data_IF_890434049992
#
_entry.id   IF_890434049992
#
_cell.length_a   1.000
_cell.length_b   1.000
_cell.length_c   1.000
_cell.angle_alpha   90.00
_cell.angle_beta   90.00
_cell.angle_gamma   90.00
#
_symmetry.space_group_name_H-M   'P 1'
#
loop_
_entity.id
_entity.type
_entity.pdbx_description
1 polymer ?
#
# COMPACT_ATOMS: atom_id res chain seq x y z
N UNK A 1 -10.51 18.49 -16.52
CA UNK A 1 -9.45 18.63 -18.01
C UNK A 1 -8.56 16.96 -17.57
N UNK A 2 -8.68 16.17 -17.99
CA UNK A 2 -8.28 14.59 -17.75
C UNK A 2 -9.46 13.36 -17.23
N UNK A 3 -10.70 13.63 -17.53
CA UNK A 3 -11.73 12.89 -17.47
C UNK A 3 -11.68 11.39 -18.14
N UNK A 4 -11.19 11.81 -19.63
CA UNK A 4 -10.92 10.46 -20.84
C UNK A 4 -10.48 9.57 -20.10
N UNK A 5 -8.67 10.18 -18.86
CA UNK A 5 -8.42 8.84 -18.37
C UNK A 5 -8.97 8.39 -17.61
N UNK A 6 -9.80 8.66 -16.34
CA UNK A 6 -10.67 7.97 -15.28
C UNK A 6 -11.85 7.46 -16.54
N UNK A 7 -12.12 7.76 -17.48
CA UNK A 7 -13.36 7.03 -18.33
C UNK A 7 -12.48 5.56 -18.83
N UNK A 8 -10.86 5.55 -19.68
CA UNK A 8 -10.26 4.77 -19.63
C UNK A 8 -10.06 3.69 -18.99
N UNK A 9 -9.49 4.16 -17.70
CA UNK A 9 -9.18 2.76 -16.32
C UNK A 9 -10.34 2.31 -16.08
N UNK A 10 -11.52 3.43 -15.94
CA UNK A 10 -12.55 2.43 -15.48
C UNK A 10 -13.38 1.12 -16.78
N UNK A 11 -12.97 1.60 -17.66
CA UNK A 11 -12.97 0.64 -19.17
C UNK A 11 -12.28 -0.04 -19.08
N UNK A 12 -11.17 -0.30 -18.74
CA UNK A 12 -10.14 -1.31 -18.98
C UNK A 12 -10.62 -2.18 -17.37
N UNK A 13 -10.74 -1.48 -16.48
CA UNK A 13 -11.52 -2.61 -14.86
C UNK A 13 -12.65 -2.89 -15.50
N UNK A 14 -13.37 -2.37 -16.00
CA UNK A 14 -14.99 -3.09 -16.42
C UNK A 14 -14.92 -4.17 -16.86
N UNK A 15 -13.75 -4.75 -17.58
CA UNK A 15 -13.29 -5.57 -18.45
C UNK A 15 -13.29 -7.31 -17.41
N UNK A 16 -12.19 -6.39 -16.31
CA UNK A 16 -12.33 -7.65 -14.91
C UNK A 16 -13.55 -7.81 -14.40
N UNK A 17 -15.02 -7.28 -14.58
CA UNK A 17 -16.04 -7.64 -14.18
C UNK A 17 -16.05 -8.55 -14.87
N UNK A 18 -16.27 -8.47 -16.39
CA UNK A 18 -17.00 -9.40 -16.88
C UNK A 18 -16.00 -10.97 -16.88
N UNK A 19 -14.75 -10.62 -16.69
CA UNK A 19 -14.48 -12.28 -16.91
C UNK A 19 -14.11 -12.93 -15.52
N UNK A 20 -14.48 -12.36 -14.38
CA UNK A 20 -14.29 -13.07 -13.40
C UNK A 20 -15.10 -12.92 -12.33
N UNK A 21 -16.37 -12.14 -12.32
CA UNK A 21 -17.93 -12.25 -11.78
C UNK A 21 -18.43 -13.62 -12.47
N UNK A 22 -19.05 -14.42 -11.22
CA UNK A 22 -18.82 -14.33 -9.48
C UNK A 22 -18.15 -14.34 -8.59
N UNK A 23 -17.30 -14.93 -9.31
CA UNK A 23 -16.37 -15.58 -8.60
C UNK A 23 -15.34 -14.76 -7.67
N UNK A 24 -15.05 -13.22 -7.90
CA UNK A 24 -14.45 -12.56 -7.06
C UNK A 24 -15.44 -11.49 -6.81
N UNK A 25 -15.05 -10.75 -5.20
CA UNK A 25 -15.77 -9.48 -5.03
C UNK A 25 -14.76 -8.24 -5.49
N UNK A 26 -15.62 -7.30 -6.16
CA UNK A 26 -14.58 -6.46 -7.05
C UNK A 26 -15.02 -5.27 -6.00
N UNK A 27 -14.48 -4.45 -5.65
CA UNK A 27 -14.47 -2.86 -5.07
C UNK A 27 -13.58 -2.05 -5.77
N UNK A 28 -14.49 -1.13 -6.16
CA UNK A 28 -13.56 -0.04 -6.91
C UNK A 28 -13.12 1.79 -5.96
N UNK A 29 -12.18 1.81 -5.77
CA UNK A 29 -11.60 3.32 -5.34
C UNK A 29 -10.98 4.04 -5.89
N UNK A 30 -11.67 5.09 -5.97
CA UNK A 30 -10.85 6.44 -6.54
C UNK A 30 -9.38 7.09 -5.64
N UNK A 31 -8.28 7.38 -6.13
CA UNK A 31 -7.34 7.71 -5.51
C UNK A 31 -6.88 8.73 -6.68
N UNK A 32 -5.95 10.30 -6.26
CA UNK A 32 -5.45 10.98 -7.16
C UNK A 32 -4.18 10.45 -7.89
N UNK A 33 -3.77 10.86 -8.57
CA UNK A 33 -2.57 10.88 -10.03
C UNK A 33 -1.30 11.36 -9.18
N UNK A 34 -1.49 12.94 -8.70
CA UNK A 34 -0.80 13.38 -8.11
C UNK A 34 -0.99 13.66 -6.65
N UNK A 35 -1.34 12.62 -5.63
CA UNK A 35 -1.12 13.03 -4.31
C UNK A 35 -0.82 11.59 -3.75
N UNK A 36 0.17 11.33 -3.29
CA UNK A 36 0.85 9.77 -3.37
C UNK A 36 0.41 9.67 -1.82
N UNK A 37 -0.24 10.80 -0.89
CA UNK A 37 -0.96 10.57 1.12
C UNK A 37 -1.64 10.05 0.82
N UNK A 38 -2.54 10.60 -0.47
CA UNK A 38 -3.98 9.72 -0.63
C UNK A 38 -4.51 8.45 -0.78
N UNK A 39 -3.29 8.33 -1.76
CA UNK A 39 -2.77 6.79 -1.95
C UNK A 39 -2.95 5.50 -1.19
N UNK A 40 -2.06 6.25 0.08
CA UNK A 40 -1.75 5.61 1.45
C UNK A 40 -2.85 5.87 2.23
N UNK A 41 -3.85 6.82 2.15
CA UNK A 41 -5.08 6.70 2.95
C UNK A 41 -5.87 5.34 2.63
N UNK A 42 -6.07 5.43 1.20
CA UNK A 42 -7.00 4.35 0.45
C UNK A 42 -6.35 3.20 1.17
N UNK A 43 -5.39 3.02 1.31
CA UNK A 43 -4.44 1.43 1.18
C UNK A 43 -4.85 1.19 2.43
N UNK A 44 -4.44 2.62 3.50
CA UNK A 44 -4.70 2.22 4.94
C UNK A 44 -6.26 1.63 5.14
N UNK A 45 -7.71 2.19 4.91
CA UNK A 45 -9.00 1.84 4.67
C UNK A 45 -9.19 0.78 4.35
N UNK A 46 -8.45 0.26 2.53
CA UNK A 46 -8.87 -1.19 2.65
C UNK A 46 -8.45 -2.05 3.81
N UNK A 47 -6.88 -2.08 3.59
CA UNK A 47 -6.17 -3.13 4.58
C UNK A 47 -6.04 -3.54 5.87
N UNK A 48 -6.22 -2.13 6.68
CA UNK A 48 -6.38 -1.95 8.22
C UNK A 48 -8.29 -1.48 8.78
N UNK A 49 -8.62 -0.76 8.32
CA UNK A 49 -9.93 -0.24 8.55
C UNK A 49 -11.07 -1.24 8.29
N UNK A 50 -10.73 -1.93 7.27
CA UNK A 50 -11.50 -3.59 6.77
C UNK A 50 -11.04 -4.58 7.38
N UNK A 51 -10.02 -4.76 8.36
CA UNK A 51 -9.51 -5.79 9.42
C UNK A 51 -9.28 -6.86 8.18
N UNK A 52 -8.39 -6.41 7.38
CA UNK A 52 -7.88 -7.65 6.27
C UNK A 52 -6.43 -8.00 6.47
N UNK A 53 -5.87 -6.65 7.35
CA UNK A 53 -4.52 -7.04 7.85
C UNK A 53 -4.36 -8.27 8.27
N UNK A 54 -5.08 -8.84 9.22
CA UNK A 54 -4.76 -10.28 10.01
C UNK A 54 -5.32 -11.50 9.71
N UNK A 55 -6.36 -11.08 8.84
CA UNK A 55 -7.29 -12.02 7.97
C UNK A 55 -6.53 -12.69 6.29
N UNK A 56 -5.91 -11.56 5.89
CA UNK A 56 -5.74 -12.19 4.55
C UNK A 56 -4.51 -11.58 3.82
N UNK A 57 -4.13 -12.06 3.07
CA UNK A 57 -2.31 -11.77 1.92
C UNK A 57 -2.72 -10.76 1.18
N UNK A 58 -2.02 -9.54 1.79
CA UNK A 58 -2.15 -8.50 0.81
C UNK A 58 -1.11 -8.30 -0.58
N UNK A 59 -1.45 -8.56 -1.59
CA UNK A 59 -0.88 -8.16 -2.32
C UNK A 59 -1.51 -6.90 -3.36
N UNK A 60 -0.82 -6.48 -3.78
CA UNK A 60 -0.95 -5.23 -4.78
C UNK A 60 0.28 -4.59 -5.74
N UNK A 61 -0.54 -4.87 -6.78
CA UNK A 61 -0.29 -4.92 -8.16
C UNK A 61 -0.08 -3.52 -8.80
N UNK A 62 0.87 -2.03 -8.68
CA UNK A 62 0.34 -0.90 -8.97
C UNK A 62 1.02 -1.13 -10.24
N UNK A 63 -0.64 -0.41 -11.56
CA UNK A 63 -0.28 -0.10 -12.66
C UNK A 63 -0.40 1.40 -12.80
N UNK A 64 -0.56 1.98 -12.30
CA UNK A 64 -0.96 3.71 -12.23
C UNK A 64 -0.06 4.12 -12.33
N UNK A 65 0.28 5.90 -11.65
CA UNK A 65 0.82 6.97 -11.70
C UNK A 65 1.73 6.80 -10.75
N UNK A 66 3.35 7.29 -10.94
CA UNK A 66 4.35 7.18 -10.57
C UNK A 66 4.38 7.44 -9.12
N UNK A 67 3.49 8.46 -8.74
CA UNK A 67 3.66 8.98 -7.49
C UNK A 67 2.28 8.33 -6.91
N UNK A 68 1.11 7.54 -7.17
CA UNK A 68 0.44 5.93 -6.39
C UNK A 68 1.64 5.42 -5.89
N UNK A 69 2.62 4.61 -7.31
CA UNK A 69 3.43 3.89 -6.70
C UNK A 69 4.23 4.02 -5.91
N UNK A 70 4.83 5.20 -5.66
CA UNK A 70 5.63 6.21 -4.59
C UNK A 70 5.03 5.89 -3.39
N UNK A 71 3.69 6.13 -3.24
CA UNK A 71 2.36 6.31 -1.93
C UNK A 71 2.44 4.32 -1.34
N UNK A 72 2.61 3.58 -2.78
CA UNK A 72 2.41 2.53 -2.81
C UNK A 72 4.12 1.61 -1.61
N UNK A 73 4.82 2.06 -2.22
CA UNK A 73 6.10 1.88 -2.02
C UNK A 73 6.26 2.53 -0.19
N UNK A 74 5.59 3.49 0.11
CA UNK A 74 6.34 3.73 1.69
C UNK A 74 4.69 2.96 2.12
N UNK A 75 3.60 2.76 1.62
CA UNK A 75 2.73 1.57 2.58
C UNK A 75 3.38 0.50 2.69
N UNK A 76 4.45 0.24 1.95
CA UNK A 76 5.19 -1.42 2.01
C UNK A 76 5.97 -1.22 2.92
N UNK A 77 6.74 0.16 3.14
CA UNK A 77 7.25 -0.01 4.51
C UNK A 77 6.93 -0.13 5.61
N UNK A 78 5.57 0.44 5.71
CA UNK A 78 4.80 0.18 7.01
C UNK A 78 4.53 -0.56 7.14
N UNK A 79 4.18 -1.99 5.75
CA UNK A 79 3.26 -2.82 6.20
C UNK A 79 4.33 -3.96 5.39
N UNK A 80 5.62 -4.40 5.74
CA UNK A 80 6.65 -5.15 5.01
C UNK A 80 5.41 -6.68 4.10
N UNK A 81 4.44 -7.17 5.54
CA UNK A 81 4.35 -8.33 4.81
C UNK A 81 3.53 -8.17 3.58
N UNK A 82 3.29 -6.93 2.99
CA UNK A 82 2.26 -6.88 1.55
C UNK A 82 3.26 -7.16 0.53
N UNK A 83 2.52 -8.05 -0.30
CA UNK A 83 3.62 -8.42 -1.77
C UNK A 83 2.64 -7.57 -2.27
N UNK A 84 4.26 -6.94 -3.46
CA UNK A 84 4.08 -5.72 -4.73
C UNK A 84 4.54 -7.14 -5.27
N UNK A 85 3.74 -7.04 -6.59
CA UNK A 85 3.66 -7.66 -7.89
C UNK A 85 3.64 -6.88 -9.23
N UNK A 86 4.63 -6.23 -9.56
CA UNK A 86 4.49 -5.38 -10.82
C UNK A 86 4.79 -5.98 -12.26
N UNK A 87 4.14 -5.59 -12.88
CA UNK A 87 3.53 -6.61 -14.12
C UNK A 87 4.96 -5.80 -15.05
N UNK A 88 5.80 -6.45 -15.50
CA UNK A 88 7.05 -5.48 -16.73
C UNK A 88 6.57 -6.26 -17.61
N UNK A 89 6.41 -5.42 -19.05
CA UNK A 89 6.01 -5.50 -20.67
C UNK A 89 7.34 -6.05 -21.01
N UNK A 90 7.90 -7.12 -21.74
CA UNK A 90 8.58 -7.57 -22.44
C UNK A 90 8.89 -6.24 -23.45
N UNK A 91 8.07 -5.52 -23.77
CA UNK A 91 8.32 -4.57 -25.14
C UNK A 91 7.29 -3.38 -25.02
N UNK A 92 7.76 -2.30 -24.49
CA UNK A 92 7.04 -1.05 -24.67
C UNK A 92 6.62 -0.60 -26.26
N UNK A 93 4.98 -0.40 -26.11
CA UNK A 93 4.17 0.02 -27.82
C UNK A 93 5.14 1.27 -28.22
N UNK A 94 4.76 1.40 -29.56
CA UNK A 94 5.66 2.85 -30.14
C UNK A 94 5.03 3.41 -29.88
N UNK A 95 3.72 4.00 -29.11
CA UNK A 95 2.67 4.97 -29.05
C UNK A 95 3.23 5.36 -28.05
N UNK A 96 4.26 4.93 -26.56
CA UNK A 96 4.64 5.83 -25.73
C UNK A 96 5.55 6.63 -26.19
N UNK A 97 5.00 7.99 -25.57
CA UNK A 97 6.05 8.91 -25.20
C UNK A 97 7.52 8.51 -24.95
N UNK A 98 8.47 9.00 -26.01
CA UNK A 98 9.85 8.96 -26.42
C UNK A 98 10.85 9.90 -25.63
N UNK A 99 11.72 9.87 -24.86
CA UNK A 99 11.70 11.00 -24.04
C UNK A 99 11.08 11.90 -22.69
N UNK A 100 12.11 12.57 -22.03
CA UNK A 100 11.32 13.50 -21.08
C UNK A 100 10.96 15.09 -21.23
N UNK A 101 10.09 15.17 -21.19
CA UNK A 101 9.81 17.20 -21.37
C UNK A 101 10.62 17.74 -20.03
N UNK A 102 9.85 17.18 -18.91
CA UNK A 102 10.57 17.91 -17.50
C UNK A 102 11.09 16.70 -16.85
N UNK A 103 11.88 17.02 -15.92
CA UNK A 103 12.07 16.28 -14.53
C UNK A 103 11.15 17.26 -13.48
N UNK A 104 10.49 15.97 -12.66
CA UNK A 104 9.68 16.50 -11.43
C UNK A 104 10.40 15.48 -10.39
N UNK A 105 10.90 16.23 -9.00
CA UNK A 105 10.99 15.41 -8.57
C UNK A 105 10.61 15.47 -6.76
N UNK A 106 10.24 14.46 -5.65
CA UNK A 106 10.10 14.72 -4.71
C UNK A 106 11.33 15.16 -3.60
N UNK A 107 11.25 15.98 -2.95
CA UNK A 107 12.62 16.14 -2.19
C UNK A 107 12.77 16.03 -0.50
N UNK A 108 13.52 15.16 0.23
CA UNK A 108 13.41 14.45 1.32
C UNK A 108 14.86 15.39 1.53
N UNK A 109 14.63 15.75 2.84
CA UNK A 109 15.99 16.43 3.79
C UNK A 109 16.71 15.19 3.80
N UNK A 110 16.57 14.16 4.39
CA UNK A 110 16.96 12.81 5.02
C UNK A 110 15.95 11.75 4.35
N UNK A 111 16.14 11.39 3.49
CA UNK A 111 15.27 9.84 2.98
C UNK A 111 15.39 8.86 3.46
N UNK A 112 17.16 8.63 3.98
CA UNK A 112 17.06 7.39 5.04
C UNK A 112 16.32 7.18 6.32
N UNK A 113 16.37 8.66 6.76
CA UNK A 113 15.65 8.85 8.08
C UNK A 113 13.74 8.77 8.01
N UNK A 114 13.53 9.21 6.86
CA UNK A 114 12.28 9.48 7.08
C UNK A 114 11.98 7.47 6.14
N UNK A 115 12.57 6.83 6.03
CA UNK A 115 12.15 5.50 5.34
C UNK A 115 12.55 4.64 6.95
N UNK A 116 13.27 5.06 7.70
CA UNK A 116 13.19 4.11 9.28
C UNK A 116 12.15 4.56 10.15
N UNK A 117 11.82 6.12 9.87
CA UNK A 117 10.22 6.59 10.92
C UNK A 117 9.69 5.86 10.10
N UNK A 118 9.09 5.64 9.47
CA UNK A 118 8.13 4.62 8.46
C UNK A 118 8.02 3.12 8.97
N UNK A 119 8.93 2.78 8.69
CA UNK A 119 9.45 1.19 9.41
C UNK A 119 9.23 1.23 10.64
N UNK A 120 9.13 1.84 11.28
CA UNK A 120 9.31 2.43 12.88
C UNK A 120 7.94 2.41 13.44
N UNK A 121 6.86 3.01 12.38
CA UNK A 121 5.46 3.10 12.74
C UNK A 121 4.73 1.85 13.24
N UNK A 122 4.71 0.48 12.72
CA UNK A 122 4.51 -0.48 13.56
C UNK A 122 4.93 -0.98 14.30
N UNK A 123 6.05 -0.56 14.81
CA UNK A 123 6.65 -0.94 16.64
C UNK A 123 5.97 -0.78 17.52
N UNK A 124 5.49 0.61 17.42
CA UNK A 124 5.13 0.78 18.72
C UNK A 124 3.72 -0.29 19.53
N UNK A 125 3.21 -0.39 18.62
CA UNK A 125 1.82 -1.39 18.53
C UNK A 125 2.29 -2.93 19.04
N UNK A 126 3.47 -3.11 18.57
CA UNK A 126 4.86 -4.78 18.94
C UNK A 126 5.46 -4.52 20.09
N UNK A 127 5.61 -3.20 20.30
CA UNK A 127 6.24 -3.22 21.51
C UNK A 127 5.34 -2.65 23.09
N UNK A 128 3.90 -1.56 22.62
CA UNK A 128 2.93 -2.02 23.80
C UNK A 128 2.31 -3.84 23.82
N UNK A 129 2.30 -4.36 22.94
CA UNK A 129 1.88 -5.85 23.12
C UNK A 129 2.96 -6.71 24.09
N UNK A 130 4.53 -6.67 23.31
CA UNK A 130 5.78 -7.12 24.00
C UNK A 130 5.36 -6.79 26.18
N UNK A 131 5.11 -5.54 25.84
CA UNK A 131 5.45 -4.89 27.30
C UNK A 131 3.98 -5.36 28.07
N UNK A 132 2.65 -5.98 27.48
CA UNK A 132 1.44 -6.28 28.18
C UNK A 132 1.84 -7.61 28.63
N UNK A 133 2.62 -8.68 27.53
CA UNK A 133 3.09 -10.18 27.79
C UNK A 133 4.26 -9.81 29.01
N UNK A 134 5.29 -9.04 29.05
CA UNK A 134 6.06 -9.61 29.97
C UNK A 134 4.93 -9.34 31.28
N UNK A 135 4.31 -7.73 31.54
CA UNK A 135 3.70 -7.72 32.73
C UNK A 135 2.72 -9.03 33.24
N UNK A 136 2.27 -9.91 32.21
CA UNK A 136 1.23 -10.73 32.49
C UNK A 136 2.08 -11.97 33.12
N UNK A 137 3.25 -12.18 32.59
CA UNK A 137 4.35 -13.37 32.73
C UNK A 137 5.07 -12.67 34.37
N UNK A 138 5.15 -11.77 34.87
CA UNK A 138 5.34 -11.22 36.30
C UNK A 138 4.35 -11.58 36.88
N UNK A 139 2.99 -11.36 36.51
CA UNK A 139 2.26 -11.70 37.80
C UNK A 139 1.35 -13.16 38.10
N UNK A 140 2.17 -13.53 37.34
CA UNK A 140 2.11 -15.72 36.83
C UNK A 140 3.32 -15.79 37.85
N UNK A 141 4.51 -15.17 37.28
CA UNK A 141 5.48 -16.13 38.68
C UNK A 141 5.72 -14.98 40.31
N UNK A 142 5.02 -14.22 40.26
CA UNK A 142 4.27 -13.74 41.56
C UNK A 142 3.48 -14.14 42.80
N UNK A 143 3.10 -15.77 42.16
CA UNK A 143 2.16 -16.38 43.18
C UNK A 143 2.55 -17.79 43.41
N UNK A 144 4.39 -17.94 42.59
CA UNK A 144 4.69 -19.29 43.07
C UNK A 144 5.41 -19.85 44.10
N UNK A 145 5.82 -18.56 45.19
CA UNK A 145 5.99 -19.01 46.58
C UNK A 145 5.08 -18.50 47.87
N UNK A 146 5.00 -19.74 48.10
CA UNK A 146 3.75 -19.99 49.17
C UNK A 146 4.06 -21.15 49.48
#
# INVERSE_FOLDING_TARGET
HNQWRLEAIRWINGKIYSDFVPKIRIDEKESSTFDYIQTIEVLNDIYINSQYKYTHKCIIAPTGSKLQTLGVLFFKQMYPEIQLVYPVTATFSNEYTQGSKNIWSVKFKDFSEFMKKLGNFRKTGLKQLENVLREQDEIYYGHADK
#
